data_IF_096807647898
#
_entry.id   IF_096807647898
#
_cell.length_a   1.000
_cell.length_b   1.000
_cell.length_c   1.000
_cell.angle_alpha   90.00
_cell.angle_beta   90.00
_cell.angle_gamma   90.00
#
_symmetry.space_group_name_H-M   'P 1'
#
loop_
_entity.id
_entity.type
_entity.pdbx_description
1 polymer ?
#
# COMPACT_ATOMS: atom_id res chain seq x y z
N UNK A 1 -4.58 19.88 20.60
CA UNK A 1 -4.11 19.58 22.40
C UNK A 1 -3.20 19.80 22.26
N UNK A 2 -3.08 20.36 23.80
CA UNK A 2 -1.47 20.74 24.37
C UNK A 2 -0.34 19.32 24.41
N UNK A 3 -0.83 18.30 24.30
CA UNK A 3 0.02 17.12 23.66
C UNK A 3 0.38 17.17 21.91
N UNK A 4 -0.22 17.92 21.16
CA UNK A 4 0.09 17.63 19.72
C UNK A 4 1.05 18.87 19.49
N UNK A 5 0.77 20.24 20.09
CA UNK A 5 1.84 21.06 20.07
C UNK A 5 3.11 21.06 20.98
N UNK A 6 3.28 20.29 21.57
CA UNK A 6 4.54 19.68 22.50
C UNK A 6 4.98 18.85 21.38
N UNK A 7 4.26 17.84 20.73
CA UNK A 7 5.01 17.09 19.65
C UNK A 7 5.64 17.76 18.26
N UNK A 8 4.74 18.79 17.89
CA UNK A 8 4.90 19.84 16.73
C UNK A 8 6.64 20.33 16.84
N UNK A 9 6.45 20.94 18.24
CA UNK A 9 7.37 21.93 19.24
C UNK A 9 8.71 20.86 18.83
N UNK A 10 8.73 19.82 19.84
CA UNK A 10 9.59 18.55 19.97
C UNK A 10 10.24 18.08 18.45
N UNK A 11 9.65 18.35 17.49
CA UNK A 11 9.46 17.78 15.90
C UNK A 11 10.80 18.99 15.08
N UNK A 12 10.20 20.19 15.52
CA UNK A 12 11.07 21.68 14.72
C UNK A 12 12.37 21.40 15.77
N UNK A 13 12.17 21.34 17.18
CA UNK A 13 14.01 21.54 18.12
C UNK A 13 14.29 20.15 17.16
N UNK A 14 14.27 18.85 17.35
CA UNK A 14 14.71 18.07 16.24
C UNK A 14 15.43 18.25 15.37
N UNK A 15 14.53 19.00 14.29
CA UNK A 15 14.83 19.22 12.87
C UNK A 15 16.12 20.55 13.26
N UNK A 16 15.72 21.11 13.94
CA UNK A 16 16.62 21.91 14.00
C UNK A 16 18.02 21.73 14.83
N UNK A 17 18.47 20.95 15.67
CA UNK A 17 19.40 20.26 16.42
C UNK A 17 19.97 19.50 14.83
N UNK A 18 19.15 18.70 13.97
CA UNK A 18 19.72 18.22 12.82
C UNK A 18 20.28 18.76 11.90
N UNK A 19 20.38 20.55 11.64
CA UNK A 19 21.03 21.07 11.04
C UNK A 19 22.46 21.19 11.15
N UNK A 20 22.77 21.25 12.54
CA UNK A 20 24.35 21.23 12.89
C UNK A 20 24.78 20.02 13.17
N UNK A 21 24.49 18.93 13.34
CA UNK A 21 24.82 17.60 13.87
C UNK A 21 24.28 16.86 12.66
N UNK A 22 25.24 15.82 12.08
CA UNK A 22 25.75 14.75 11.85
C UNK A 22 24.26 13.55 12.34
N UNK A 23 23.29 13.30 11.62
CA UNK A 23 22.85 12.43 12.24
C UNK A 23 23.57 10.84 12.10
N UNK A 24 23.39 10.42 13.40
CA UNK A 24 24.58 9.24 13.47
C UNK A 24 24.33 8.03 12.67
N UNK A 25 25.25 7.25 12.54
CA UNK A 25 25.40 6.18 11.57
C UNK A 25 24.73 5.05 12.17
N UNK A 26 23.12 5.12 12.79
CA UNK A 26 22.72 3.63 12.70
C UNK A 26 22.63 2.84 12.12
N UNK A 27 22.33 3.00 10.93
CA UNK A 27 22.60 1.79 10.12
C UNK A 27 23.49 1.02 9.24
N UNK A 28 25.05 1.48 9.95
CA UNK A 28 26.49 1.37 9.90
C UNK A 28 26.66 0.43 11.34
N UNK A 29 26.15 1.09 12.34
CA UNK A 29 26.53 0.13 13.60
C UNK A 29 25.22 -0.77 14.01
N UNK A 30 24.03 -1.19 13.42
CA UNK A 30 22.85 -1.61 13.91
C UNK A 30 22.78 -2.87 12.95
N UNK A 31 22.39 -2.52 11.33
CA UNK A 31 21.85 -3.00 10.52
C UNK A 31 23.34 -3.71 9.87
N UNK A 32 24.61 -2.97 9.79
CA UNK A 32 25.73 -3.39 9.71
C UNK A 32 25.52 -4.05 7.98
N UNK A 33 25.13 -3.61 7.26
CA UNK A 33 24.84 -3.77 5.77
C UNK A 33 25.80 -2.52 5.02
N UNK A 34 26.01 -3.28 3.66
CA UNK A 34 26.38 -2.37 2.64
C UNK A 34 25.44 -2.00 2.10
N UNK A 35 25.00 -0.48 2.13
CA UNK A 35 24.17 0.12 1.19
C UNK A 35 24.18 0.32 0.13
N UNK A 36 25.03 0.24 -0.61
CA UNK A 36 25.53 0.54 -2.13
C UNK A 36 25.20 -0.66 -2.83
N UNK A 37 25.40 -2.16 -1.92
CA UNK A 37 25.32 -2.98 -2.81
C UNK A 37 23.69 -3.80 -2.61
N UNK A 38 23.30 -4.02 -3.43
CA UNK A 38 21.97 -4.31 -3.90
C UNK A 38 21.85 -5.84 -3.62
N UNK A 39 23.34 -6.57 -3.80
CA UNK A 39 23.00 -8.06 -3.67
C UNK A 39 23.38 -8.23 -2.00
N UNK A 40 23.91 -7.37 -1.13
CA UNK A 40 24.08 -7.78 0.35
C UNK A 40 22.56 -7.96 0.81
N UNK A 41 21.96 -9.10 0.87
CA UNK A 41 20.84 -9.02 1.45
C UNK A 41 20.83 -9.76 2.88
N UNK A 42 21.70 -10.52 3.43
CA UNK A 42 21.82 -10.71 4.93
C UNK A 42 21.95 -9.60 6.29
N UNK A 43 20.85 -9.08 6.03
CA UNK A 43 20.75 -7.93 6.94
C UNK A 43 19.58 -8.17 7.57
N UNK A 44 19.34 -7.00 9.00
CA UNK A 44 18.58 -6.77 9.70
C UNK A 44 18.05 -8.36 10.92
N UNK A 45 16.61 -8.90 11.38
CA UNK A 45 16.43 -9.23 12.29
C UNK A 45 14.61 -9.84 11.99
N UNK A 46 14.45 -11.06 12.76
CA UNK A 46 12.97 -11.26 12.76
C UNK A 46 11.94 -11.22 13.49
N UNK A 47 12.70 -9.78 14.43
CA UNK A 47 11.66 -8.99 15.04
C UNK A 47 10.95 -8.10 14.67
N UNK A 48 9.32 -8.59 14.27
CA UNK A 48 8.63 -8.15 13.75
C UNK A 48 7.72 -7.03 15.39
N UNK A 49 8.18 -6.69 16.09
CA UNK A 49 7.26 -6.61 17.29
C UNK A 49 8.38 -5.22 17.88
N UNK A 50 9.54 -4.75 17.11
CA UNK A 50 10.66 -4.19 17.47
C UNK A 50 9.27 -2.52 17.82
N UNK A 51 10.36 -1.69 17.62
CA UNK A 51 9.70 -0.12 17.52
C UNK A 51 8.60 0.16 16.84
N UNK A 52 7.43 0.89 16.76
CA UNK A 52 6.39 0.82 16.48
C UNK A 52 5.68 -0.10 15.33
N UNK A 53 5.21 -1.37 15.90
CA UNK A 53 4.34 -1.99 15.38
C UNK A 53 3.31 -1.83 15.12
N UNK A 54 2.49 -0.67 15.58
CA UNK A 54 0.95 -0.58 15.11
C UNK A 54 0.78 -0.39 13.87
N UNK A 55 1.31 0.13 13.02
CA UNK A 55 1.09 0.49 11.56
C UNK A 55 0.77 -0.75 10.61
N UNK A 56 2.35 -1.74 10.71
CA UNK A 56 1.56 -2.76 10.05
C UNK A 56 1.30 -4.01 10.92
N UNK A 57 0.87 -4.02 11.45
CA UNK A 57 -0.84 -4.38 12.83
C UNK A 57 -1.82 -4.11 12.18
N UNK A 58 -1.81 -2.80 12.31
CA UNK A 58 -3.62 -2.38 11.75
C UNK A 58 -3.30 -2.60 10.28
N UNK A 59 -3.01 -2.73 9.06
CA UNK A 59 -2.82 -2.96 7.59
C UNK A 59 -3.17 -4.43 7.44
N UNK A 60 -2.24 -5.45 8.53
CA UNK A 60 -2.54 -6.82 8.53
C UNK A 60 -3.90 -7.31 8.72
N UNK A 61 -4.46 -6.27 10.02
CA UNK A 61 -5.53 -7.15 10.31
C UNK A 61 -7.13 -5.88 9.24
N UNK A 62 -6.66 -5.49 8.46
CA UNK A 62 -7.78 -4.68 7.44
C UNK A 62 -7.64 -5.71 6.38
N UNK A 63 -6.54 -6.57 5.88
CA UNK A 63 -6.78 -7.97 4.85
C UNK A 63 -6.81 -8.77 5.73
N UNK A 64 -6.59 -9.45 6.50
CA UNK A 64 -6.81 -10.95 6.97
C UNK A 64 -6.80 -11.02 8.49
N UNK A 65 -7.77 -10.00 9.13
CA UNK A 65 -8.17 -10.54 10.51
C UNK A 65 -9.32 -11.47 10.41
N UNK A 66 -9.32 -12.44 11.42
CA UNK A 66 -9.97 -13.92 10.97
C UNK A 66 -11.22 -13.49 11.55
N UNK A 67 -12.30 -13.92 10.49
CA UNK A 67 -13.87 -13.67 10.48
C UNK A 67 -14.59 -14.59 11.53
N UNK A 68 -15.62 -13.89 12.04
CA UNK A 68 -16.92 -14.80 12.77
C UNK A 68 -15.99 -15.27 13.93
N UNK A 69 -15.41 -15.03 14.53
CA UNK A 69 -14.55 -15.12 15.94
C UNK A 69 -14.83 -14.94 17.19
N UNK A 70 -15.95 -13.90 17.21
CA UNK A 70 -16.59 -12.83 17.73
C UNK A 70 -15.45 -11.66 18.64
N UNK A 71 -14.31 -11.72 17.93
CA UNK A 71 -13.80 -10.49 18.49
C UNK A 71 -13.24 -9.55 17.36
N UNK A 72 -13.54 -8.36 17.86
CA UNK A 72 -13.21 -7.20 17.21
C UNK A 72 -13.85 -7.02 15.43
N UNK A 73 -12.48 -7.33 14.50
CA UNK A 73 -13.11 -6.59 13.16
C UNK A 73 -12.60 -7.84 12.51
N UNK A 74 -13.83 -8.15 11.35
CA UNK A 74 -13.52 -9.09 10.27
C UNK A 74 -12.70 -8.94 8.78
N UNK A 75 -11.26 -9.28 8.85
CA UNK A 75 -10.59 -8.73 7.43
C UNK A 75 -11.59 -9.73 6.36
N UNK A 76 -10.94 -8.53 5.33
CA UNK A 76 -11.70 -8.50 3.72
C UNK A 76 -11.47 -9.83 3.23
N UNK A 77 -10.36 -10.46 3.19
CA UNK A 77 -9.88 -11.93 3.15
C UNK A 77 -10.18 -13.02 3.87
N UNK A 78 -10.72 -13.94 3.69
CA UNK A 78 -11.09 -15.18 5.06
C UNK A 78 -9.74 -16.21 4.55
N UNK A 79 -9.47 -16.50 3.64
CA UNK A 79 -8.10 -17.57 3.69
C UNK A 79 -7.14 -16.69 2.88
N UNK A 80 -6.34 -16.33 3.73
CA UNK A 80 -5.15 -15.20 3.38
C UNK A 80 -3.88 -16.04 4.39
N UNK A 81 -2.73 -15.76 3.81
CA UNK A 81 -1.58 -16.12 4.52
C UNK A 81 -1.14 -14.81 4.70
N UNK A 82 -0.55 -14.03 5.85
CA UNK A 82 0.03 -12.69 5.76
C UNK A 82 1.97 -12.94 6.12
N UNK A 83 2.69 -12.19 4.92
CA UNK A 83 4.04 -12.50 4.89
C UNK A 83 4.67 -11.19 5.38
N UNK A 84 4.49 -10.84 6.71
CA UNK A 84 5.25 -9.58 6.91
C UNK A 84 6.70 -8.80 6.50
N UNK A 85 7.20 -8.38 6.36
CA UNK A 85 8.34 -7.72 6.02
C UNK A 85 8.89 -6.50 6.60
N UNK A 86 9.50 -6.66 7.39
CA UNK A 86 9.40 -4.56 7.93
C UNK A 86 10.44 -4.30 6.94
N UNK A 87 10.23 -3.05 5.78
CA UNK A 87 11.17 -2.53 5.39
C UNK A 87 11.37 -1.28 5.46
N UNK A 88 10.93 -0.36 6.06
CA UNK A 88 10.53 1.06 6.41
C UNK A 88 11.19 1.16 8.16
N UNK A 89 12.04 1.86 8.26
CA UNK A 89 12.73 1.95 9.92
C UNK A 89 11.61 3.24 10.04
N UNK A 90 12.10 3.88 11.50
CA UNK A 90 12.11 4.90 11.85
C UNK A 90 12.29 6.44 11.04
N UNK A 91 11.69 6.48 9.92
CA UNK A 91 12.25 7.33 8.86
C UNK A 91 11.64 7.03 7.62
N UNK A 92 12.56 7.37 6.46
CA UNK A 92 12.23 6.98 5.02
C UNK A 92 12.63 6.02 4.53
N UNK A 93 12.10 5.06 3.26
CA UNK A 93 12.68 4.09 3.10
C UNK A 93 13.96 3.97 2.20
N UNK A 94 14.58 3.39 2.22
CA UNK A 94 15.91 3.02 1.21
C UNK A 94 15.53 1.91 0.53
N UNK A 95 15.47 2.90 -1.47
CA UNK A 95 15.40 2.07 -2.33
C UNK A 95 16.05 0.73 -2.38
N UNK A 96 16.81 0.22 -1.69
CA UNK A 96 17.42 -1.46 -1.68
C UNK A 96 16.57 -1.83 -0.82
N UNK A 97 16.05 -1.46 0.53
CA UNK A 97 15.46 -2.46 1.09
C UNK A 97 13.90 -2.72 1.12
N UNK A 98 13.53 -1.51 0.00
CA UNK A 98 12.47 -1.71 -0.99
C UNK A 98 12.26 -3.03 -2.05
N UNK A 99 13.57 -2.54 -2.57
CA UNK A 99 13.44 -3.42 -3.82
C UNK A 99 13.97 -5.50 -3.20
N UNK A 100 14.71 -5.65 -1.90
CA UNK A 100 15.21 -6.19 -1.62
C UNK A 100 13.69 -7.18 -0.58
N UNK A 101 12.83 -6.84 -0.30
CA UNK A 101 11.61 -6.66 0.36
C UNK A 101 10.99 -7.32 -0.88
N UNK A 102 10.79 -6.70 -1.90
CA UNK A 102 9.84 -6.94 -3.06
C UNK A 102 10.51 -8.22 -3.27
N UNK A 103 11.44 -8.82 -3.40
CA UNK A 103 12.28 -9.84 -3.89
C UNK A 103 11.78 -11.00 -3.31
N UNK A 104 12.30 -10.78 -1.73
CA UNK A 104 12.00 -11.25 -0.47
C UNK A 104 10.56 -12.01 -0.77
N UNK A 105 9.57 -11.27 -0.65
CA UNK A 105 7.96 -11.57 -1.07
C UNK A 105 7.56 -12.52 -1.97
N UNK A 106 8.46 -11.85 -3.18
CA UNK A 106 8.09 -12.77 -4.55
C UNK A 106 9.03 -14.41 -4.46
N UNK A 107 9.64 -14.32 -3.66
CA UNK A 107 10.47 -15.57 -3.84
C UNK A 107 10.21 -16.76 -2.47
N UNK A 108 9.39 -15.71 -1.95
CA UNK A 108 8.55 -16.58 -0.82
C UNK A 108 7.18 -17.02 -1.05
N UNK A 109 6.82 -16.92 -2.44
CA UNK A 109 5.55 -17.23 -2.97
C UNK A 109 4.38 -16.35 -2.89
N UNK A 110 4.56 -15.29 -2.33
CA UNK A 110 3.79 -14.18 -1.88
C UNK A 110 2.99 -13.68 -4.03
N UNK A 111 1.43 -13.46 -3.54
CA UNK A 111 0.79 -13.27 -4.88
C UNK A 111 0.50 -11.21 -5.06
N UNK A 112 0.47 -11.45 -4.18
CA UNK A 112 -0.11 -10.10 -3.85
C UNK A 112 0.78 -9.11 -2.66
N UNK A 113 1.60 -7.90 -2.69
CA UNK A 113 2.68 -7.32 -2.12
C UNK A 113 1.78 -5.77 -1.78
N UNK A 114 1.12 -6.03 -0.20
CA UNK A 114 0.47 -4.37 0.04
C UNK A 114 1.41 -3.57 0.85
N UNK A 115 2.08 -2.39 0.00
CA UNK A 115 2.96 -1.33 0.48
C UNK A 115 2.71 -0.15 0.53
N UNK A 116 2.37 0.37 2.00
CA UNK A 116 1.27 1.21 2.88
C UNK A 116 2.53 1.99 3.16
N UNK A 117 3.37 2.60 2.36
CA UNK A 117 4.94 3.59 2.66
C UNK A 117 4.69 4.68 1.56
N UNK A 118 6.05 5.33 1.77
CA UNK A 118 6.41 6.49 0.31
C UNK A 118 6.96 7.43 0.52
N UNK A 119 7.81 8.20 0.08
CA UNK A 119 8.34 9.47 0.24
C UNK A 119 8.50 10.27 -1.35
N UNK A 120 9.56 11.34 -0.81
CA UNK A 120 9.55 12.08 -2.54
C UNK A 120 10.69 12.21 -3.24
N UNK A 121 11.50 11.46 -2.91
CA UNK A 121 12.74 11.16 -3.36
C UNK A 121 13.62 9.84 -3.37
N UNK A 122 13.67 9.26 -4.45
CA UNK A 122 14.54 7.77 -4.34
C UNK A 122 15.55 7.95 -5.37
N UNK A 123 16.71 7.86 -4.72
CA UNK A 123 17.92 7.94 -5.50
C UNK A 123 18.46 6.53 -6.29
N UNK A 124 17.90 5.51 -5.33
CA UNK A 124 18.36 4.12 -6.36
C UNK A 124 16.78 3.53 -6.42
N UNK A 125 16.24 4.45 -7.36
CA UNK A 125 15.02 4.43 -8.29
C UNK A 125 14.84 2.93 -8.77
N UNK A 126 16.15 3.00 -9.50
CA UNK A 126 16.57 1.92 -10.46
C UNK A 126 16.10 0.70 -10.13
N UNK A 127 16.81 0.58 -8.65
CA UNK A 127 16.74 -1.29 -8.02
C UNK A 127 15.34 -1.91 -7.74
N UNK A 128 14.48 -0.13 -7.26
CA UNK A 128 13.33 -0.92 -7.13
C UNK A 128 12.33 -1.13 -8.80
N UNK A 129 12.88 -0.52 -9.44
CA UNK A 129 11.89 -0.77 -10.97
C UNK A 129 12.37 -2.43 -11.99
N UNK A 130 13.78 -2.69 -11.35
CA UNK A 130 14.20 -3.93 -11.48
C UNK A 130 13.43 -5.05 -10.31
N UNK A 131 12.70 -5.05 -9.16
CA UNK A 131 12.05 -5.12 -8.58
C UNK A 131 10.70 -5.69 -9.24
N UNK A 132 10.00 -4.10 -9.27
CA UNK A 132 8.80 -3.98 -9.96
C UNK A 132 8.44 -5.09 -10.95
N UNK A 133 9.53 -5.44 -12.62
CA UNK A 133 10.01 -5.86 -13.08
C UNK A 133 10.51 -7.47 -12.89
N UNK A 134 10.65 -7.28 -11.90
CA UNK A 134 10.83 -9.04 -11.67
C UNK A 134 9.64 -9.33 -11.42
N UNK A 135 8.68 -8.48 -9.78
CA UNK A 135 7.22 -8.86 -9.68
C UNK A 135 6.62 -9.09 -10.63
N UNK A 136 6.29 -8.45 -11.90
CA UNK A 136 5.67 -8.72 -13.07
C UNK A 136 6.04 -10.26 -13.77
N UNK A 137 7.14 -10.62 -13.79
CA UNK A 137 7.20 -11.78 -14.37
C UNK A 137 7.32 -12.68 -13.58
N UNK A 138 7.08 -12.53 -12.18
CA UNK A 138 6.66 -13.69 -11.82
C UNK A 138 5.03 -13.53 -10.93
N UNK A 139 4.52 -12.61 -11.78
CA UNK A 139 3.38 -12.60 -11.94
C UNK A 139 2.40 -12.45 -10.42
N UNK A 140 3.07 -11.31 -9.33
CA UNK A 140 2.84 -10.56 -8.41
C UNK A 140 2.69 -9.54 -8.64
N UNK A 141 1.28 -8.78 -7.58
CA UNK A 141 0.38 -7.41 -7.58
C UNK A 141 1.00 -7.16 -6.78
N UNK A 142 1.26 -5.71 -7.14
CA UNK A 142 1.91 -4.62 -6.55
C UNK A 142 1.04 -3.50 -6.17
N UNK A 143 0.73 -3.56 -5.12
CA UNK A 143 -0.51 -2.28 -4.20
C UNK A 143 0.24 -1.24 -3.25
N UNK A 144 0.33 -0.30 -3.89
CA UNK A 144 0.60 1.09 -3.01
C UNK A 144 0.33 1.83 -2.28
N UNK A 145 0.23 2.33 -2.17
CA UNK A 145 -0.86 3.86 -1.16
C UNK A 145 0.00 5.31 -1.91
N UNK A 146 -0.73 5.53 -2.11
CA UNK A 146 -1.12 6.90 -2.69
C UNK A 146 -0.14 8.29 -1.76
N UNK A 147 0.02 8.02 -0.92
CA UNK A 147 0.39 9.03 0.25
C UNK A 147 -0.72 10.41 0.85
N UNK A 148 -0.19 11.04 1.50
CA UNK A 148 -1.07 11.27 2.40
C UNK A 148 -0.94 13.15 2.81
N UNK A 149 -0.23 13.78 1.76
CA UNK A 149 0.10 15.12 1.55
C UNK A 149 -1.40 15.96 0.92
N UNK A 150 -2.18 15.47 0.56
CA UNK A 150 -3.21 16.20 -0.38
C UNK A 150 -2.65 16.70 -2.01
N UNK A 151 -1.43 16.13 -2.70
CA UNK A 151 -0.55 16.54 -3.79
C UNK A 151 -1.34 15.62 -4.90
N UNK A 152 -1.48 16.68 -6.21
CA UNK A 152 -1.08 15.88 -6.99
C UNK A 152 -0.36 15.42 -7.88
N UNK A 153 -0.34 13.86 -7.74
CA UNK A 153 1.15 12.94 -7.96
C UNK A 153 1.47 12.84 -9.68
N UNK A 154 0.36 13.25 -10.40
CA UNK A 154 0.36 13.75 -11.94
C UNK A 154 1.47 14.34 -12.33
N UNK A 155 1.87 15.42 -11.38
CA UNK A 155 3.23 16.66 -11.47
C UNK A 155 3.80 16.60 -10.16
N UNK A 156 3.48 15.77 -9.13
CA UNK A 156 4.43 15.91 -7.35
C UNK A 156 5.27 14.45 -7.33
N UNK A 157 6.51 13.60 -7.59
CA UNK A 157 7.06 12.61 -7.40
C UNK A 157 6.32 11.96 -6.01
N UNK A 158 6.21 10.86 -5.77
CA UNK A 158 5.53 10.27 -4.48
C UNK A 158 6.06 8.51 -5.19
N UNK A 159 7.02 7.96 -4.32
CA UNK A 159 7.81 6.89 -4.74
C UNK A 159 7.91 6.26 -3.12
N UNK A 160 7.57 4.48 -3.73
CA UNK A 160 8.17 4.26 -5.33
C UNK A 160 7.05 4.43 -5.93
N UNK A 161 6.51 4.53 -7.34
CA UNK A 161 5.59 4.44 -8.14
C UNK A 161 5.97 3.86 -9.33
N UNK A 162 5.09 3.60 -10.06
CA UNK A 162 4.85 2.34 -11.13
C UNK A 162 5.71 2.88 -12.47
N UNK A 163 5.72 4.22 -12.51
CA UNK A 163 6.64 4.94 -13.81
C UNK A 163 8.06 4.64 -13.56
N UNK A 164 8.75 3.92 -14.67
CA UNK A 164 10.14 3.39 -14.79
C UNK A 164 10.77 4.72 -15.67
N UNK A 165 12.66 4.70 -14.49
CA UNK A 165 13.38 6.09 -14.26
C UNK A 165 13.68 6.13 -15.74
N UNK A 166 14.12 5.24 -16.71
CA UNK A 166 14.64 4.87 -17.44
C UNK A 166 13.18 5.49 -18.94
N UNK A 167 12.18 5.73 -18.39
CA UNK A 167 11.64 6.34 -19.43
C UNK A 167 10.43 5.45 -20.22
N UNK A 168 11.00 4.02 -20.14
CA UNK A 168 10.27 2.67 -20.96
C UNK A 168 9.21 2.03 -20.15
N UNK A 169 8.30 3.12 -20.15
CA UNK A 169 6.90 3.18 -19.84
C UNK A 169 6.81 2.56 -18.07
N UNK A 170 5.71 1.98 -17.55
CA UNK A 170 5.20 1.42 -16.13
C UNK A 170 4.83 0.38 -16.01
N UNK A 171 4.79 0.03 -14.87
CA UNK A 171 4.74 -1.89 -14.43
C UNK A 171 3.14 -1.91 -14.03
N UNK A 172 2.63 -2.98 -15.40
CA UNK A 172 1.37 -3.12 -15.37
C UNK A 172 0.60 -4.28 -14.14
N UNK A 173 1.00 -4.49 -13.27
CA UNK A 173 1.29 -4.87 -11.98
C UNK A 173 0.78 -4.25 -11.05
N UNK A 174 0.93 -2.51 -11.10
CA UNK A 174 0.89 -2.33 -10.25
C UNK A 174 -0.49 -1.17 -9.61
N UNK A 175 -0.71 -1.19 -9.02
CA UNK A 175 -2.17 -0.14 -8.55
C UNK A 175 -1.56 0.80 -7.52
N UNK A 176 -1.85 1.92 -7.84
CA UNK A 176 -1.65 2.92 -6.39
C UNK A 176 -3.29 3.36 -6.16
N UNK A 177 -3.34 4.06 -5.01
CA UNK A 177 -4.36 3.62 -4.16
C UNK A 177 -4.47 5.09 -3.30
N UNK A 178 -5.42 5.61 -3.60
CA UNK A 178 -6.10 6.85 -3.03
C UNK A 178 -7.06 6.67 -1.82
N UNK A 179 -7.28 7.39 -1.05
CA UNK A 179 -8.09 7.36 0.51
C UNK A 179 -9.55 7.97 0.00
N UNK A 180 -10.53 7.17 -0.17
CA UNK A 180 -11.73 7.90 0.20
C UNK A 180 -12.09 7.82 1.51
N UNK A 181 -13.45 8.55 2.13
CA UNK A 181 -13.87 8.99 3.12
C UNK A 181 -15.44 8.75 3.21
N UNK A 182 -16.35 8.44 4.31
CA UNK A 182 -17.50 8.60 4.63
C UNK A 182 -18.47 9.81 3.94
N UNK A 183 -18.95 9.87 3.37
CA UNK A 183 -19.56 10.71 2.88
C UNK A 183 -20.38 11.86 4.02
N UNK A 184 -21.06 11.26 4.53
CA UNK A 184 -21.16 11.31 6.13
C UNK A 184 -20.39 12.33 7.01
N UNK A 185 -19.18 12.11 7.04
CA UNK A 185 -17.72 12.36 8.32
C UNK A 185 -16.76 12.83 7.05
N UNK A 186 -16.85 14.47 6.61
CA UNK A 186 -16.06 14.12 6.07
C UNK A 186 -15.95 14.14 4.80
N UNK A 187 -16.66 13.66 3.67
CA UNK A 187 -16.98 13.35 2.65
C UNK A 187 -16.32 12.40 1.82
N UNK A 188 -16.69 12.32 0.24
CA UNK A 188 -16.28 10.44 -0.13
C UNK A 188 -14.59 10.37 -0.35
N UNK A 189 -14.26 12.00 -0.51
CA UNK A 189 -12.57 11.82 -0.69
C UNK A 189 -12.27 12.39 0.27
N UNK A 190 -10.72 11.59 1.23
CA UNK A 190 -10.08 11.67 2.18
C UNK A 190 -9.76 13.12 2.20
N UNK A 191 -9.70 14.32 3.05
CA UNK A 191 -9.09 15.79 2.43
C UNK A 191 -7.21 15.59 2.21
N UNK A 192 -6.41 14.39 2.90
CA UNK A 192 -5.15 14.33 3.11
C UNK A 192 -4.59 13.63 1.52
N UNK A 193 -5.94 12.92 1.40
CA UNK A 193 -5.16 11.47 0.12
C UNK A 193 -4.45 12.90 -1.37
N UNK A 194 -3.47 11.97 -1.51
CA UNK A 194 -2.85 11.95 -3.13
C UNK A 194 -3.75 11.91 -3.70
N UNK A 195 -3.69 12.37 -5.11
CA UNK A 195 -4.56 12.08 -6.14
C UNK A 195 -3.79 12.29 -7.24
N UNK A 196 -4.43 11.73 -8.93
CA UNK A 196 -3.68 12.21 -9.89
C UNK A 196 -4.48 11.20 -10.65
N UNK A 197 -5.20 11.67 -11.67
CA UNK A 197 -5.93 11.44 -13.08
C UNK A 197 -4.81 10.43 -13.77
N UNK A 198 -3.92 10.36 -13.85
CA UNK A 198 -2.73 9.23 -14.32
C UNK A 198 -1.88 8.31 -13.39
N UNK A 199 -1.88 8.59 -12.00
CA UNK A 199 -1.15 8.20 -11.33
C UNK A 199 -1.67 7.40 -10.19
N UNK A 200 -3.01 7.85 -9.80
CA UNK A 200 -3.46 6.64 -9.00
C UNK A 200 -4.67 6.28 -9.56
N UNK A 201 -4.97 4.90 -9.76
CA UNK A 201 -5.13 4.23 -10.31
C UNK A 201 -6.84 4.12 -9.49
N UNK A 202 -7.30 3.70 -8.42
CA UNK A 202 -8.30 3.66 -7.74
C UNK A 202 -8.48 3.87 -6.19
N UNK A 203 -9.57 4.83 -5.59
CA UNK A 203 -9.72 5.10 -4.21
C UNK A 203 -10.28 3.70 -3.84
N UNK A 204 -9.78 3.70 -1.98
CA UNK A 204 -10.09 3.11 -1.47
C UNK A 204 -10.86 3.02 0.07
N UNK A 205 -11.49 2.83 1.25
CA UNK A 205 -12.12 3.36 2.62
C UNK A 205 -10.29 3.53 3.11
N UNK A 206 -10.44 4.82 3.36
CA UNK A 206 -8.87 5.50 4.12
C UNK A 206 -9.38 6.13 5.75
N UNK A 207 -10.53 6.58 5.83
CA UNK A 207 -10.84 7.38 6.91
C UNK A 207 -11.52 6.93 8.02
N UNK A 208 -10.72 6.64 9.17
CA UNK A 208 -11.35 6.10 10.70
C UNK A 208 -11.28 4.80 10.12
N UNK A 209 -10.34 4.06 9.80
CA UNK A 209 -10.40 2.37 9.46
C UNK A 209 -10.43 1.83 10.67
N UNK A 210 -11.48 0.86 11.69
CA UNK A 210 -10.75 0.18 13.01
C UNK A 210 -10.77 -0.85 11.89
N UNK A 211 -9.54 -1.43 12.81
CA UNK A 211 -8.80 -2.63 12.65
C UNK A 211 -8.01 -3.03 13.75
N UNK A 212 -7.31 -4.07 13.81
CA UNK A 212 -6.47 -4.85 14.71
C UNK A 212 -5.21 -3.80 14.97
N UNK A 213 -4.46 -3.77 16.64
CA UNK A 213 -3.37 -3.10 17.00
C UNK A 213 -2.77 -4.12 17.98
N UNK A 214 -1.42 -3.67 18.19
CA UNK A 214 -0.61 -4.53 19.15
C UNK A 214 -1.40 -4.54 20.25
N UNK A 215 -0.70 -5.86 20.94
CA UNK A 215 -0.80 -6.06 22.25
C UNK A 215 -1.89 -7.24 22.58
N UNK A 216 -2.30 -7.71 21.47
CA UNK A 216 -3.25 -8.73 21.70
C UNK A 216 -4.75 -8.86 22.35
N UNK A 217 -5.75 -9.05 20.78
CA UNK A 217 -7.13 -8.59 21.18
C UNK A 217 -7.47 -7.35 21.43
N UNK A 218 -6.46 -6.05 20.78
CA UNK A 218 -6.53 -4.77 20.91
C UNK A 218 -7.32 -3.86 19.51
N UNK A 219 -8.00 -3.33 19.42
CA UNK A 219 -8.58 -2.33 18.32
C UNK A 219 -8.55 -1.17 18.32
N UNK A 220 -8.47 -0.49 17.07
CA UNK A 220 -8.56 1.02 17.14
C UNK A 220 -8.35 1.68 15.82
N UNK A 221 -9.09 2.87 15.17
CA UNK A 221 -9.07 3.85 13.90
C UNK A 221 -7.98 4.11 13.86
N UNK A 222 -7.50 4.21 12.43
CA UNK A 222 -6.59 4.81 11.85
C UNK A 222 -7.10 5.03 10.71
N UNK A 223 -5.95 6.73 10.07
CA UNK A 223 -6.81 7.31 8.62
C UNK A 223 -5.61 7.19 7.94
N UNK A 224 -5.64 7.12 6.43
CA UNK A 224 -4.61 7.15 5.80
C UNK A 224 -4.67 6.50 4.44
N UNK A 225 -3.80 6.54 3.23
CA UNK A 225 -3.65 5.87 2.16
C UNK A 225 -3.51 4.75 2.52
N UNK A 226 -2.22 4.99 3.37
CA UNK A 226 -1.58 3.20 4.28
C UNK A 226 -2.65 2.36 4.61
N UNK A 227 -4.02 2.93 4.75
CA UNK A 227 -5.18 1.99 5.56
C UNK A 227 -6.44 1.35 3.72
N UNK A 228 -6.27 2.49 2.83
CA UNK A 228 -6.91 2.22 1.85
C UNK A 228 -6.06 0.66 1.11
N UNK A 229 -4.82 0.92 1.08
CA UNK A 229 -3.80 0.01 0.06
C UNK A 229 -4.17 -1.37 0.57
N UNK A 230 -4.23 -1.78 1.94
CA UNK A 230 -4.50 -2.92 2.55
C UNK A 230 -6.05 -3.41 2.05
N UNK A 231 -7.06 -2.17 2.20
CA UNK A 231 -8.29 -2.75 1.41
C UNK A 231 -8.36 -3.43 0.16
N UNK A 232 -8.03 -2.56 -0.66
CA UNK A 232 -7.44 -2.98 -2.16
C UNK A 232 -7.01 -4.36 -2.59
N UNK A 233 -5.83 -4.64 -1.30
CA UNK A 233 -4.90 -6.26 -1.60
C UNK A 233 -5.42 -6.98 -0.94
N UNK A 234 -6.38 -6.82 -0.16
CA UNK A 234 -7.23 -7.86 0.59
C UNK A 234 -8.60 -8.12 -0.53
N UNK A 235 -8.76 -7.17 -1.20
CA UNK A 235 -9.53 -7.58 -1.92
C UNK A 235 -9.39 -8.12 -3.61
N UNK A 236 -7.90 -7.80 -3.76
CA UNK A 236 -7.78 -8.59 -4.59
C UNK A 236 -6.96 -10.27 -4.32
N UNK A 237 -6.96 -10.64 -3.04
CA UNK A 237 -6.93 -11.44 -1.73
C UNK A 237 -7.96 -12.11 -2.02
N UNK A 238 -9.00 -11.43 -1.62
CA UNK A 238 -10.40 -12.39 -1.68
C UNK A 238 -10.91 -12.62 -2.89
N UNK A 239 -10.43 -11.68 -4.19
CA UNK A 239 -11.02 -12.70 -5.76
C UNK A 239 -10.01 -13.86 -6.09
N UNK A 240 -8.90 -14.27 -5.75
CA UNK A 240 -7.99 -15.29 -6.08
C UNK A 240 -8.31 -16.44 -4.93
N UNK A 241 -9.46 -16.06 -4.06
CA UNK A 241 -9.63 -17.49 -3.05
C UNK A 241 -10.83 -18.39 -4.21
N UNK A 242 -11.50 -16.93 -4.69
CA UNK A 242 -12.61 -17.92 -5.77
C UNK A 242 -11.92 -17.91 -7.72
N UNK A 243 -11.18 -17.37 -7.97
CA UNK A 243 -10.43 -17.18 -9.05
C UNK A 243 -9.11 -17.15 -9.22
N UNK A 244 -8.52 -18.42 -8.51
CA UNK A 244 -6.89 -18.81 -8.55
C UNK A 244 -6.03 -18.59 -9.93
N UNK A 245 -6.28 -18.69 -10.79
CA UNK A 245 -5.60 -18.86 -12.17
C UNK A 245 -5.75 -17.38 -12.12
N UNK A 246 -6.52 -16.44 -11.64
CA UNK A 246 -6.41 -14.88 -12.53
C UNK A 246 -4.79 -14.53 -12.33
N UNK A 247 -4.00 -14.05 -13.42
CA UNK A 247 -2.64 -13.40 -13.12
C UNK A 247 -3.41 -11.95 -12.30
N UNK A 248 -1.95 -11.65 -12.26
CA UNK A 248 -1.89 -10.36 -11.41
C UNK A 248 -2.50 -9.37 -12.06
N UNK A 249 -1.96 -9.17 -13.43
CA UNK A 249 -2.63 -8.16 -14.40
C UNK A 249 -4.01 -7.72 -14.90
N UNK A 250 -4.49 -9.66 -14.55
CA UNK A 250 -6.13 -9.72 -14.89
C UNK A 250 -7.02 -9.08 -13.10
N UNK A 251 -5.94 -8.99 -12.63
CA UNK A 251 -6.59 -8.83 -10.98
C UNK A 251 -6.60 -7.46 -11.06
N UNK A 252 -5.65 -6.70 -11.34
CA UNK A 252 -5.43 -5.35 -11.49
C UNK A 252 -6.71 -4.84 -12.23
N UNK A 253 -6.91 -5.63 -13.42
CA UNK A 253 -8.19 -4.77 -14.51
C UNK A 253 -9.56 -5.40 -13.83
N UNK A 254 -9.67 -6.35 -13.23
CA UNK A 254 -10.98 -6.58 -12.57
C UNK A 254 -10.88 -5.26 -11.38
N UNK A 255 -10.16 -5.46 -10.56
CA UNK A 255 -9.45 -3.96 -9.64
C UNK A 255 -10.52 -2.81 -9.91
N UNK A 256 -10.07 -2.40 -11.09
CA UNK A 256 -10.29 -1.10 -12.30
C UNK A 256 -11.41 -0.96 -12.26
N UNK A 257 -11.87 -1.83 -13.49
CA UNK A 257 -12.90 -2.15 -14.33
C UNK A 257 -14.39 -2.62 -13.05
N UNK A 258 -14.41 -2.72 -12.18
CA UNK A 258 -15.76 -2.61 -11.14
C UNK A 258 -15.47 -1.36 -10.51
N UNK A 259 -14.41 -0.94 -10.29
CA UNK A 259 -14.37 0.30 -9.52
C UNK A 259 -15.17 1.24 -10.16
N UNK A 260 -16.43 1.44 -8.53
CA UNK A 260 -17.57 2.38 -8.60
C UNK A 260 -17.36 4.25 -8.50
N UNK A 261 -17.96 4.63 -9.68
CA UNK A 261 -18.48 6.15 -9.37
C UNK A 261 -18.93 6.94 -8.23
N UNK A 262 -19.04 7.40 -7.22
CA UNK A 262 -20.00 7.99 -6.53
C UNK A 262 -21.29 8.51 -7.06
N UNK A 263 -21.30 8.78 -7.95
CA UNK A 263 -22.42 9.52 -8.96
C UNK A 263 -22.49 11.03 -8.46
N UNK A 264 -21.76 12.18 -7.78
CA UNK A 264 -21.77 13.17 -7.50
C UNK A 264 -20.49 13.57 -7.49
N UNK A 265 -19.94 15.13 -7.50
CA UNK A 265 -18.81 15.54 -7.31
C UNK A 265 -18.60 15.32 -6.03
N UNK A 266 -16.77 15.19 -6.35
CA UNK A 266 -16.51 15.06 -4.88
C UNK A 266 -15.26 16.10 -4.50
N UNK A 267 -14.78 16.19 -2.96
CA UNK A 267 -13.91 17.30 -2.78
C UNK A 267 -12.73 17.00 -3.65
N UNK A 268 -12.16 18.25 -4.29
CA UNK A 268 -11.01 17.43 -4.05
C UNK A 268 -9.82 17.80 -2.94
N UNK A 269 -8.81 16.66 -2.68
CA UNK A 269 -7.88 16.63 -1.48
C UNK A 269 -7.18 17.87 -1.50
N UNK A 270 -7.53 18.08 -0.06
CA UNK A 270 -6.70 19.86 -0.13
C UNK A 270 -7.42 20.83 -0.16
N UNK A 271 -8.58 20.83 -0.67
CA UNK A 271 -9.28 22.24 -1.13
C UNK A 271 -10.68 21.96 -1.09
N UNK A 272 -11.61 22.90 -0.77
CA UNK A 272 -13.19 23.50 -1.14
C UNK A 272 -13.76 22.75 -2.12
N UNK A 273 -12.70 23.17 -3.39
CA UNK A 273 -13.20 22.70 -5.03
C UNK A 273 -14.07 21.35 -4.93
N UNK A 274 -15.44 21.34 -5.84
CA UNK A 274 -15.70 20.08 -6.16
C UNK A 274 -15.30 20.02 -7.48
N UNK A 275 -14.95 18.48 -7.55
CA UNK A 275 -14.01 18.12 -8.92
C UNK A 275 -14.99 16.71 -9.53
N UNK A 276 -15.11 16.08 -10.29
CA UNK A 276 -15.53 14.78 -10.80
C UNK A 276 -14.39 14.09 -10.39
N UNK A 277 -14.83 12.96 -10.29
CA UNK A 277 -13.57 11.46 -9.53
C UNK A 277 -12.86 11.62 -11.04
N UNK A 278 -13.29 11.41 -11.86
CA UNK A 278 -12.41 11.13 -13.06
C UNK A 278 -10.76 12.24 -13.25
N UNK A 279 -11.24 12.97 -12.42
CA UNK A 279 -9.97 14.15 -12.50
C UNK A 279 -8.87 13.74 -11.36
N UNK A 280 -9.40 12.57 -10.21
CA UNK A 280 -8.79 12.47 -9.18
C UNK A 280 -7.87 10.92 -8.73
N UNK A 281 -8.55 10.57 -10.25
CA UNK A 281 -7.86 8.96 -10.45
C UNK A 281 -8.54 8.39 -12.01
N UNK A 282 -7.63 7.13 -11.88
CA UNK A 282 -8.14 6.71 -13.70
C UNK A 282 -9.22 6.54 -13.57
N UNK A 283 -9.74 5.44 -12.55
CA UNK A 283 -10.71 4.55 -13.13
C UNK A 283 -12.44 5.92 -12.82
N UNK A 284 -12.21 6.98 -11.75
CA UNK A 284 -13.09 7.47 -11.41
C UNK A 284 -13.98 7.39 -10.70
N UNK A 285 -12.96 6.71 -9.80
CA UNK A 285 -13.92 5.66 -8.49
C UNK A 285 -13.31 4.82 -7.38
N UNK A 286 -14.53 4.47 -6.81
CA UNK A 286 -14.34 3.83 -5.23
C UNK A 286 -13.83 2.51 -5.46
N UNK A 287 -13.25 1.57 -4.87
CA UNK A 287 -13.20 -0.06 -5.16
C UNK A 287 -14.63 -0.69 -4.64
N UNK A 288 -15.00 -1.78 -5.48
CA UNK A 288 -15.99 -2.58 -4.76
C UNK A 288 -15.99 -4.16 -5.72
N UNK A 289 -15.76 -4.57 -4.29
CA UNK A 289 -15.56 -6.29 -4.06
C UNK A 289 -16.71 -6.76 -4.42
N UNK A 290 -17.95 -6.53 -4.14
CA UNK A 290 -18.97 -6.85 -5.32
C UNK A 290 -18.91 -7.55 -7.23
N UNK A 291 -19.01 -5.89 -7.69
CA UNK A 291 -18.49 -6.31 -9.11
C UNK A 291 -17.21 -6.57 -9.53
N UNK A 292 -16.60 -6.46 -8.86
CA UNK A 292 -15.39 -7.21 -9.05
C UNK A 292 -15.17 -8.57 -9.05
N UNK A 293 -15.82 -9.15 -8.33
CA UNK A 293 -16.22 -10.77 -7.91
C UNK A 293 -17.07 -10.87 -9.15
N UNK A 294 -18.02 -10.40 -9.65
CA UNK A 294 -19.18 -10.51 -11.40
C UNK A 294 -18.19 -10.39 -12.11
N UNK A 295 -16.96 -9.47 -11.89
CA UNK A 295 -16.32 -8.92 -13.12
C UNK A 295 -15.22 -11.01 -13.37
N UNK A 296 -14.65 -10.69 -12.46
CA UNK A 296 -13.68 -12.04 -12.29
C UNK A 296 -14.24 -13.90 -13.02
N UNK A 297 -15.73 -13.69 -12.22
CA UNK A 297 -16.60 -14.54 -12.63
C UNK A 297 -16.58 -14.71 -14.58
N UNK A 298 -16.44 -13.48 -15.50
CA UNK A 298 -16.53 -13.73 -16.55
C UNK A 298 -14.93 -14.08 -17.26
N UNK A 299 -14.21 -14.29 -16.54
CA UNK A 299 -12.67 -13.87 -17.18
C UNK A 299 -12.20 -15.76 -17.06
N UNK A 300 -11.49 -15.99 -18.25
CA UNK A 300 -10.40 -17.33 -17.62
C UNK A 300 -8.82 -16.90 -17.39
N UNK A 301 -8.60 -17.56 -16.09
CA UNK A 301 -7.56 -17.30 -15.60
C UNK A 301 -6.28 -17.29 -16.46
N UNK A 302 -5.43 -16.55 -16.67
CA UNK A 302 -3.90 -16.78 -17.38
C UNK A 302 -2.61 -16.95 -16.58
N UNK A 303 -2.59 -17.59 -15.69
CA UNK A 303 -1.60 -17.89 -14.36
C UNK A 303 -1.50 -19.19 -14.63
N UNK A 304 -1.21 -19.94 -15.26
CA UNK A 304 -0.94 -21.49 -15.24
C UNK A 304 -0.03 -22.17 -14.45
N UNK A 305 0.77 -21.35 -13.23
CA UNK A 305 1.41 -21.83 -11.94
C UNK A 305 0.76 -22.50 -11.05
N UNK A 306 -0.47 -22.05 -11.07
CA UNK A 306 -1.36 -22.97 -9.62
C UNK A 306 -1.16 -24.68 -10.01
N UNK A 307 -1.12 -25.14 -8.76
CA UNK A 307 -0.63 -26.53 -8.96
C UNK A 307 -1.96 -27.18 -8.67
N UNK A 308 -2.62 -27.86 -9.77
CA UNK A 308 -4.18 -28.28 -10.17
C UNK A 308 -4.50 -28.91 -8.41
N UNK A 309 -5.71 -28.17 -8.51
CA UNK A 309 -6.26 -28.79 -6.99
C UNK A 309 -6.72 -30.29 -6.82
N UNK A 310 -5.76 -30.93 -6.07
CA UNK A 310 -5.30 -32.59 -5.42
C UNK A 310 -7.22 -32.66 -4.84
N UNK A 311 -7.77 -33.44 -5.76
CA UNK A 311 -9.15 -33.46 -4.87
C UNK A 311 -8.51 -34.53 -3.69
N UNK A 312 -8.65 -34.06 -2.46
CA UNK A 312 -9.22 -34.88 -1.52
C UNK A 312 -10.90 -35.41 -1.57
#
# INVERSE_FOLDING_TARGET
>A
SNKEIIDEMEGQLRKAASANTPPKEYRKDIVKDDETNINDRSYGNNDLMASTPFHGTHCSGIIGAVRDNNKGVNGIADNVKIMMIRAVPDGDEHDKDIANAIRYAVDNGAQIISMSFGKDFSPEKYWVDDAARYAEKKNVLLVHAAGNDAKNIDTTDNFPNANFIDGKGRSNIWITVGASGDPKNGGVTASFSNYGKKEVDVFAPGVKIHSTIPGGNTYGDASGTSMACPVVAGTAAFILEYFPTLSALQLKYVIEKSAKSPGIDVRQPGTENQVNMLTLDKTGGIINAYEAVKLAATMIGENNTVPSKKSK
#
